data_IF_521662522817
#
_entry.id   IF_521662522817
#
_cell.length_a   1.000
_cell.length_b   1.000
_cell.length_c   1.000
_cell.angle_alpha   90.00
_cell.angle_beta   90.00
_cell.angle_gamma   90.00
#
_symmetry.space_group_name_H-M   'P 1'
#
loop_
_entity.id
_entity.type
_entity.pdbx_description
1 polymer ?
#
# COMPACT_ATOMS: atom_id res chain seq x y z
N UNK A 1 2.57 7.08 20.58
CA UNK A 1 1.38 6.36 19.51
C UNK A 1 1.55 7.43 18.37
N UNK A 2 1.22 6.89 16.94
CA UNK A 2 1.53 6.94 15.76
C UNK A 2 1.81 8.43 15.82
N UNK A 3 2.40 8.20 14.58
CA UNK A 3 1.91 10.24 14.25
C UNK A 3 0.97 10.52 13.27
N UNK A 4 0.92 11.82 13.18
CA UNK A 4 -0.51 11.90 12.35
C UNK A 4 -0.70 11.52 10.95
N UNK A 5 -1.95 11.84 10.75
CA UNK A 5 -2.21 11.48 9.33
C UNK A 5 -2.02 12.03 8.01
N UNK A 6 -2.07 13.54 8.69
CA UNK A 6 -1.44 14.54 8.08
C UNK A 6 -0.08 14.35 7.44
N UNK A 7 1.43 14.22 8.75
CA UNK A 7 2.50 13.85 8.22
C UNK A 7 2.78 12.61 7.03
N UNK A 8 2.26 11.42 7.43
CA UNK A 8 2.26 9.75 6.50
C UNK A 8 1.99 10.89 5.19
N UNK A 9 0.50 11.28 4.91
CA UNK A 9 0.14 11.53 3.69
C UNK A 9 1.22 12.61 2.97
N UNK A 10 2.17 13.37 3.81
CA UNK A 10 3.22 13.80 3.38
C UNK A 10 4.56 13.58 2.96
N UNK A 11 4.67 12.29 3.82
CA UNK A 11 5.66 11.70 3.52
C UNK A 11 5.53 10.82 2.38
N UNK A 12 4.40 10.25 2.17
CA UNK A 12 3.89 9.34 1.32
C UNK A 12 3.98 10.51 -0.11
N UNK A 13 3.00 11.42 0.26
CA UNK A 13 3.42 12.20 -1.61
C UNK A 13 4.88 12.46 -1.55
N UNK A 14 5.65 12.81 -0.92
CA UNK A 14 7.01 13.14 -1.33
C UNK A 14 7.84 12.11 -2.17
N UNK A 15 7.67 10.66 -1.67
CA UNK A 15 7.94 9.01 -2.11
C UNK A 15 7.10 8.92 -3.35
N UNK A 16 5.74 9.17 -3.37
CA UNK A 16 5.48 8.98 -4.97
C UNK A 16 6.01 9.88 -6.24
N UNK A 17 6.26 11.57 -6.21
CA UNK A 17 6.49 12.34 -6.81
C UNK A 17 8.04 12.10 -6.93
N UNK A 18 8.81 11.53 -6.00
CA UNK A 18 10.16 11.19 -6.23
C UNK A 18 10.31 10.13 -7.42
N UNK A 19 9.32 8.48 -6.99
CA UNK A 19 9.23 7.82 -8.18
C UNK A 19 8.98 8.40 -9.39
N UNK A 20 7.88 8.78 -9.69
CA UNK A 20 7.57 9.53 -10.51
C UNK A 20 8.48 10.27 -11.67
N UNK A 21 9.63 11.41 -10.91
CA UNK A 21 10.39 11.34 -11.67
C UNK A 21 11.58 10.10 -12.18
N UNK A 22 11.87 9.80 -11.33
CA UNK A 22 12.45 8.29 -11.38
C UNK A 22 12.04 7.51 -12.68
N UNK A 23 10.90 7.27 -12.64
CA UNK A 23 10.13 6.65 -13.15
C UNK A 23 10.30 6.93 -14.90
N UNK A 24 10.33 8.19 -15.16
CA UNK A 24 10.74 8.97 -16.47
C UNK A 24 9.57 8.27 -17.50
N UNK A 25 8.07 8.08 -17.11
CA UNK A 25 6.85 7.80 -17.73
C UNK A 25 6.72 6.68 -17.86
N UNK A 26 7.60 5.60 -17.03
CA UNK A 26 7.47 3.95 -17.20
C UNK A 26 6.80 3.74 -15.57
N UNK A 27 7.09 2.43 -14.88
CA UNK A 27 6.84 2.41 -13.79
C UNK A 27 7.78 2.50 -12.39
N UNK A 28 7.23 2.86 -11.28
CA UNK A 28 8.24 2.42 -10.17
C UNK A 28 7.42 1.68 -9.00
N UNK A 29 8.34 1.28 -8.01
CA UNK A 29 7.45 0.10 -7.63
C UNK A 29 8.01 0.68 -5.81
N UNK A 30 6.90 0.99 -5.04
CA UNK A 30 7.60 1.58 -3.69
C UNK A 30 7.09 0.27 -2.65
N UNK A 31 7.84 -0.06 -1.79
CA UNK A 31 7.26 -0.94 -0.80
C UNK A 31 7.05 -0.33 0.35
N UNK A 32 6.36 -0.58 0.59
CA UNK A 32 5.91 0.16 2.71
C UNK A 32 4.96 -1.10 2.94
N UNK A 33 4.10 -0.34 4.42
CA UNK A 33 3.25 -1.01 5.01
C UNK A 33 2.00 -0.53 5.34
N UNK A 34 0.73 -1.37 5.63
CA UNK A 34 -0.51 -1.27 5.63
C UNK A 34 -1.26 -0.12 6.13
N UNK A 35 -0.07 0.86 7.16
CA UNK A 35 -1.07 2.36 7.26
C UNK A 35 -0.36 3.55 6.05
N UNK A 36 0.44 3.52 6.50
CA UNK A 36 1.19 4.39 4.99
C UNK A 36 0.44 4.25 3.93
N UNK A 37 0.35 3.17 3.40
CA UNK A 37 -0.36 2.43 1.73
C UNK A 37 -2.01 2.98 1.99
N UNK A 38 -2.46 2.49 2.89
CA UNK A 38 -3.86 2.63 3.18
C UNK A 38 -4.54 4.27 2.95
N UNK A 39 -3.43 5.09 4.12
CA UNK A 39 -3.55 6.33 4.37
C UNK A 39 -2.86 7.19 3.21
N UNK A 40 -2.43 7.13 2.36
CA UNK A 40 -2.35 7.31 1.14
C UNK A 40 -3.53 7.68 -0.65
N UNK A 41 -3.74 6.27 -0.20
CA UNK A 41 -5.05 5.69 -1.22
C UNK A 41 -5.98 6.32 -0.35
N UNK A 42 -6.19 6.35 0.57
CA UNK A 42 -7.48 7.49 1.25
C UNK A 42 -7.52 8.85 1.10
N UNK A 43 -6.20 9.45 1.13
CA UNK A 43 -6.12 11.05 0.33
C UNK A 43 -6.46 11.18 -0.75
N UNK A 44 -5.97 10.12 -1.52
CA UNK A 44 -5.91 10.41 -3.02
C UNK A 44 -7.09 9.94 -3.48
N UNK A 45 -8.26 9.56 -2.65
CA UNK A 45 -9.59 8.76 -2.56
C UNK A 45 -10.77 9.99 -2.32
N UNK A 46 -10.05 10.67 -1.74
CA UNK A 46 -11.14 11.68 -0.66
C UNK A 46 -12.30 11.21 0.34
N UNK A 47 -11.40 10.28 0.79
CA UNK A 47 -11.72 9.32 1.99
C UNK A 47 -11.47 10.12 3.49
N UNK A 48 -11.94 10.03 4.36
CA UNK A 48 -11.36 10.41 5.68
C UNK A 48 -10.04 9.67 6.35
N UNK A 49 -9.31 10.61 6.44
CA UNK A 49 -7.90 9.96 7.43
C UNK A 49 -7.70 8.80 8.48
N UNK A 50 -8.73 9.68 9.46
CA UNK A 50 -9.46 8.77 10.38
C UNK A 50 -9.68 7.73 9.83
N UNK A 51 -9.76 6.19 10.62
CA UNK A 51 -10.78 5.36 9.79
C UNK A 51 -10.09 4.14 10.95
N UNK A 52 -10.95 3.18 10.55
CA UNK A 52 -11.05 2.15 11.67
C UNK A 52 -10.47 1.27 10.92
N UNK A 53 -9.18 0.64 12.01
CA UNK A 53 -8.32 0.00 11.20
C UNK A 53 -8.59 -1.63 10.62
N UNK A 54 -9.91 -1.97 10.81
CA UNK A 54 -10.56 -3.27 10.21
C UNK A 54 -11.30 -2.94 8.89
N UNK A 55 -11.22 -1.30 8.43
CA UNK A 55 -11.64 -1.75 7.07
C UNK A 55 -10.51 -1.31 6.06
N UNK A 56 -9.24 -1.29 6.54
CA UNK A 56 -8.09 -1.12 5.53
C UNK A 56 -8.01 -2.32 4.60
N UNK A 57 -8.26 -1.72 3.34
CA UNK A 57 -7.89 -2.60 1.90
C UNK A 57 -6.81 -2.58 1.23
N UNK A 58 -5.90 -3.81 2.63
CA UNK A 58 -4.14 -3.77 2.30
C UNK A 58 -3.64 -4.67 2.93
N UNK A 59 -4.09 -5.95 2.38
CA UNK A 59 -3.64 -7.27 2.38
C UNK A 59 -1.99 -7.41 2.36
N UNK A 60 -1.54 -8.27 3.01
CA UNK A 60 -0.33 -8.74 2.89
C UNK A 60 0.31 -9.03 1.93
N UNK A 61 1.27 -8.35 1.02
CA UNK A 61 1.72 -8.49 -0.39
C UNK A 61 0.27 -8.13 -1.46
N UNK A 62 0.04 -7.25 -0.88
CA UNK A 62 -0.90 -6.78 -2.14
C UNK A 62 -0.36 -5.37 -2.88
N UNK A 63 -1.24 -4.91 -4.02
CA UNK A 63 -0.37 -3.83 -4.96
C UNK A 63 -1.66 -2.93 -4.77
N UNK A 64 -1.51 -1.88 -4.30
CA UNK A 64 -1.95 -1.01 -4.85
C UNK A 64 -1.54 0.58 -5.53
N UNK A 65 -2.44 0.67 -6.98
CA UNK A 65 -1.72 1.22 -7.94
C UNK A 65 -2.04 2.61 -7.93
N UNK A 66 -1.37 3.14 -8.27
CA UNK A 66 -1.33 4.84 -8.53
C UNK A 66 -0.97 4.91 -9.95
N UNK A 67 -1.94 5.69 -11.12
CA UNK A 67 -1.73 5.82 -12.49
C UNK A 67 -1.79 6.94 -13.10
N UNK A 68 -0.62 7.66 -13.28
CA UNK A 68 -0.57 9.07 -13.75
C UNK A 68 -0.41 9.97 -15.43
N UNK A 69 -0.85 10.97 -15.65
CA UNK A 69 -0.53 11.18 -16.64
C UNK A 69 0.12 12.86 -16.37
N UNK A 70 1.34 12.55 -17.01
CA UNK A 70 2.29 13.60 -16.14
C UNK A 70 2.67 13.56 -14.48
N UNK A 71 1.87 14.61 -14.21
CA UNK A 71 2.02 14.42 -12.34
C UNK A 71 0.32 14.66 -11.82
N UNK A 72 -0.61 14.28 -13.20
CA UNK A 72 -2.20 14.28 -12.86
C UNK A 72 -2.44 12.64 -12.03
N UNK A 73 -3.26 12.56 -11.31
CA UNK A 73 -3.58 11.29 -11.11
C UNK A 73 -4.84 10.74 -11.53
N UNK A 74 -4.92 9.57 -12.47
CA UNK A 74 -6.01 9.45 -13.46
C UNK A 74 -6.54 8.18 -13.26
N UNK A 75 -5.85 7.01 -12.03
CA UNK A 75 -6.57 6.01 -11.50
C UNK A 75 -5.93 5.31 -10.15
N UNK A 76 -6.99 4.63 -9.54
CA UNK A 76 -6.36 4.20 -8.27
C UNK A 76 -6.75 2.72 -8.86
N UNK A 77 -5.36 1.36 -8.46
CA UNK A 77 -6.05 -0.19 -8.61
C UNK A 77 -5.64 -0.69 -7.08
N UNK A 78 -6.50 -1.94 -7.33
CA UNK A 78 -5.90 -2.62 -5.89
C UNK A 78 -6.06 -4.13 -6.54
N UNK A 79 -5.20 -4.91 -5.49
CA UNK A 79 -5.16 -6.22 -6.64
C UNK A 79 -4.55 -7.23 -5.43
N UNK A 80 -4.46 -8.27 -4.93
CA UNK A 80 -4.12 -8.94 -3.81
C UNK A 80 -3.71 -10.19 -4.91
N UNK A 81 -2.37 -10.43 -5.92
CA UNK A 81 -2.17 -11.40 -6.38
C UNK A 81 -1.15 -12.51 -5.61
N UNK A 82 -1.01 -12.32 -4.56
CA UNK A 82 -0.57 -13.42 -3.58
C UNK A 82 -1.43 -14.17 -2.71
N UNK A 83 -2.78 -13.58 -3.07
CA UNK A 83 -4.19 -14.04 -2.39
C UNK A 83 -4.33 -15.91 -1.95
N UNK A 84 -3.91 -16.52 -3.19
CA UNK A 84 -3.88 -17.78 -2.79
C UNK A 84 -2.83 -18.34 -2.50
N UNK A 85 -1.37 -18.10 -2.41
CA UNK A 85 -0.86 -18.23 -1.37
C UNK A 85 -0.38 -18.12 -0.03
N UNK A 86 -0.99 -16.44 0.15
CA UNK A 86 -1.54 -17.03 1.33
C UNK A 86 -2.33 -17.92 2.26
N UNK A 87 -3.81 -17.97 1.53
CA UNK A 87 -4.40 -19.05 1.77
C UNK A 87 -3.99 -20.12 2.14
N UNK A 88 -3.16 -20.68 1.15
CA UNK A 88 -2.77 -21.80 1.67
C UNK A 88 -1.44 -22.24 2.72
N UNK A 89 -0.66 -21.11 2.73
CA UNK A 89 -0.21 -20.71 3.59
C UNK A 89 -0.32 -20.74 5.50
N UNK A 90 -1.77 -20.10 5.65
CA UNK A 90 -2.26 -20.49 6.58
C UNK A 90 -3.07 -21.61 7.22
N UNK A 91 -3.06 -22.90 6.22
CA UNK A 91 -3.95 -23.76 5.94
C UNK A 91 -2.79 -25.03 6.43
N UNK A 92 -1.56 -24.89 6.22
CA UNK A 92 -0.36 -25.66 6.25
C UNK A 92 -0.30 -25.56 8.45
N UNK A 93 0.82 -24.40 8.58
CA UNK A 93 1.48 -24.47 10.00
C UNK A 93 1.34 -22.93 10.30
N UNK A 94 0.68 -22.24 11.20
CA UNK A 94 0.18 -21.17 11.68
C UNK A 94 1.54 -20.61 12.12
N UNK A 95 2.10 -20.94 12.99
CA UNK A 95 3.77 -20.52 13.29
C UNK A 95 4.63 -20.64 11.98
N UNK A 96 5.00 -21.23 10.93
CA UNK A 96 5.80 -21.21 10.10
C UNK A 96 5.03 -20.18 9.13
N UNK A 97 3.47 -19.97 8.68
CA UNK A 97 2.83 -19.10 8.13
C UNK A 97 3.37 -17.59 8.40
N UNK A 98 3.04 -17.86 9.77
CA UNK A 98 3.64 -16.14 10.31
C UNK A 98 4.69 -15.75 9.73
N UNK A 99 6.10 -16.60 10.33
CA UNK A 99 7.03 -16.12 10.02
C UNK A 99 7.74 -15.82 8.60
N UNK A 100 6.77 -16.68 7.81
CA UNK A 100 6.97 -16.42 6.42
C UNK A 100 6.88 -14.92 5.54
N UNK A 101 5.26 -14.47 6.48
CA UNK A 101 4.45 -13.16 6.40
C UNK A 101 5.74 -12.06 6.67
N UNK A 102 6.31 -12.38 7.66
CA UNK A 102 7.05 -11.28 8.41
C UNK A 102 8.58 -10.94 7.71
N UNK A 103 9.07 -12.48 7.32
CA UNK A 103 10.04 -12.03 6.56
C UNK A 103 9.85 -11.21 4.81
N UNK A 104 8.85 -11.26 4.33
CA UNK A 104 8.59 -10.31 3.32
C UNK A 104 8.23 -9.39 3.21
N UNK A 105 8.16 -8.74 4.67
CA UNK A 105 8.40 -7.51 4.60
C UNK A 105 9.54 -6.81 4.65
#
# INVERSE_FOLDING_TARGET
WGEPYADIVERMSSAVRRALDLAHGGEAVLVSHQLPIWTMRSFVEGRSLAHDPRRRQCALCSVTSLSFIGRQLIGVGYDEPAADLLARAKDVTPGESRAAVHTGE
#
